data_IF_312066349172
#
_entry.id   IF_312066349172
#
_cell.length_a   1.000
_cell.length_b   1.000
_cell.length_c   1.000
_cell.angle_alpha   90.00
_cell.angle_beta   90.00
_cell.angle_gamma   90.00
#
_symmetry.space_group_name_H-M   'P 1'
#
loop_
_entity.id
_entity.type
_entity.pdbx_description
1 polymer ?
#
# COMPACT_ATOMS: atom_id res chain seq x y z
N UNK A 1 12.91 -1.78 10.61
CA UNK A 1 11.87 -1.35 11.47
C UNK A 1 10.69 -0.60 9.76
N UNK A 2 9.31 -1.62 9.88
CA UNK A 2 8.94 -1.65 8.96
C UNK A 2 7.92 0.16 8.87
N UNK A 3 7.99 1.02 8.30
CA UNK A 3 6.98 2.24 8.07
C UNK A 3 5.03 1.92 7.95
N UNK A 4 4.87 1.80 8.97
CA UNK A 4 3.03 1.24 8.51
C UNK A 4 2.69 2.24 7.47
N UNK A 5 2.35 3.69 7.89
CA UNK A 5 2.02 4.55 6.65
C UNK A 5 2.61 4.71 5.80
N UNK A 6 4.02 4.69 5.33
CA UNK A 6 4.10 4.06 3.88
C UNK A 6 3.96 3.48 3.34
N UNK A 7 3.84 1.89 4.34
CA UNK A 7 2.92 0.65 3.58
C UNK A 7 1.46 1.12 3.48
N UNK A 8 1.06 1.42 3.95
CA UNK A 8 -0.48 1.89 3.62
C UNK A 8 -0.72 2.74 2.60
N UNK A 9 0.54 4.02 1.97
CA UNK A 9 0.11 4.57 1.06
C UNK A 9 0.52 3.75 -0.34
N UNK A 10 1.56 2.58 -0.27
CA UNK A 10 2.15 1.84 -1.22
C UNK A 10 1.09 0.80 -1.48
N UNK A 11 0.18 0.35 -0.57
CA UNK A 11 -0.99 -0.33 -0.83
C UNK A 11 -2.09 0.10 -1.60
N UNK A 12 -2.50 1.17 -1.43
CA UNK A 12 -3.32 1.90 -2.05
C UNK A 12 -3.00 1.90 -3.37
N UNK A 13 -1.43 2.42 -3.92
CA UNK A 13 -1.18 1.88 -5.14
C UNK A 13 -0.99 0.51 -5.75
N UNK A 14 -0.49 -0.23 -5.04
CA UNK A 14 -0.09 -1.49 -5.79
C UNK A 14 -1.24 -2.77 -4.94
N UNK A 15 -1.76 -2.74 -3.87
CA UNK A 15 -2.42 -3.42 -3.29
C UNK A 15 -3.32 -4.43 -4.22
N UNK A 16 -3.77 -4.22 -5.54
CA UNK A 16 -4.55 -4.81 -6.31
C UNK A 16 -3.48 -5.84 -6.87
N UNK A 17 -2.12 -5.33 -6.97
CA UNK A 17 -1.31 -6.63 -7.27
C UNK A 17 -0.84 -7.81 -6.72
N UNK A 18 -1.62 -7.43 -5.40
CA UNK A 18 -1.27 -7.85 -4.54
C UNK A 18 -2.54 -9.65 -4.82
N UNK A 19 -2.04 -11.16 -4.46
CA UNK A 19 -2.56 -12.00 -3.97
C UNK A 19 -3.92 -11.88 -3.35
N UNK A 20 -5.17 -12.20 -3.58
CA UNK A 20 -5.99 -12.70 -2.45
C UNK A 20 -6.44 -12.73 -1.49
N UNK A 21 -5.19 -13.66 -0.96
CA UNK A 21 -5.12 -14.19 0.36
C UNK A 21 -4.12 -13.07 1.20
N UNK A 22 -2.93 -12.56 0.24
CA UNK A 22 -2.08 -11.54 0.76
C UNK A 22 -2.92 -10.29 1.17
N UNK A 23 -3.93 -9.92 -0.01
CA UNK A 23 -4.93 -8.84 0.34
C UNK A 23 -5.15 -8.64 1.67
N UNK A 24 -6.42 -10.17 2.16
CA UNK A 24 -6.79 -10.15 3.30
C UNK A 24 -5.86 -9.95 4.09
N UNK A 25 -5.11 -11.11 4.39
CA UNK A 25 -4.06 -10.28 5.76
C UNK A 25 -3.23 -9.11 5.98
N UNK A 26 -3.03 -8.61 4.92
CA UNK A 26 -2.41 -7.33 4.96
C UNK A 26 -3.34 -6.43 5.69
N UNK A 27 -4.92 -6.59 4.98
CA UNK A 27 -5.97 -5.63 5.14
C UNK A 27 -6.74 -5.66 6.99
N UNK A 28 -6.27 -6.82 7.40
CA UNK A 28 -6.46 -7.59 9.13
C UNK A 28 -5.63 -6.62 9.51
N UNK A 29 -4.42 -6.99 9.07
CA UNK A 29 -3.46 -6.83 10.14
C UNK A 29 -3.20 -4.76 10.23
N UNK A 30 -2.95 -3.84 9.10
CA UNK A 30 -2.72 -2.84 8.79
C UNK A 30 -4.05 -2.05 8.68
N UNK A 31 -5.09 -1.92 8.68
CA UNK A 31 -6.56 -1.68 8.54
C UNK A 31 -7.48 -2.18 9.87
N UNK A 32 -7.49 -3.44 10.26
CA UNK A 32 -8.47 -3.57 11.22
C UNK A 32 -7.77 -3.94 12.54
N UNK A 33 -6.26 -3.77 12.70
CA UNK A 33 -5.48 -3.71 13.47
C UNK A 33 -5.53 -4.81 14.55
N UNK A 34 -5.63 -6.17 13.71
CA UNK A 34 -5.33 -7.48 14.49
C UNK A 34 -4.04 -7.82 14.93
N UNK A 35 -4.23 -9.13 15.63
CA UNK A 35 -2.90 -8.91 15.76
C UNK A 35 -3.01 -10.23 15.20
N UNK A 36 -1.50 -10.77 15.15
CA UNK A 36 -1.41 -12.01 14.40
C UNK A 36 -2.03 -13.24 15.12
N UNK A 37 -2.02 -12.85 16.57
CA UNK A 37 -2.61 -14.17 17.07
C UNK A 37 -3.72 -14.35 16.98
N UNK A 38 -4.81 -12.94 16.70
CA UNK A 38 -6.01 -13.32 15.97
C UNK A 38 -6.20 -13.34 15.16
N UNK A 39 -5.64 -12.68 13.86
CA UNK A 39 -5.86 -13.56 12.66
C UNK A 39 -5.43 -15.18 12.68
N UNK A 40 -4.37 -15.29 13.21
CA UNK A 40 -4.00 -17.15 13.08
C UNK A 40 -5.23 -17.75 14.11
N UNK A 41 -6.03 -17.11 15.15
CA UNK A 41 -7.19 -17.94 15.32
C UNK A 41 -8.69 -18.42 14.40
N UNK A 42 -8.72 -16.96 14.08
CA UNK A 42 -9.91 -16.57 12.71
C UNK A 42 -9.61 -17.64 11.67
N UNK A 43 -8.56 -17.91 11.44
CA UNK A 43 -7.88 -18.49 9.99
C UNK A 43 -7.86 -19.73 10.10
N UNK A 44 -7.16 -20.23 11.38
CA UNK A 44 -6.88 -21.40 11.36
C UNK A 44 -5.52 -21.76 11.18
N UNK A 45 -4.67 -21.10 10.55
CA UNK A 45 -3.25 -21.05 10.22
C UNK A 45 -2.02 -20.61 11.23
N UNK A 46 -1.10 -20.91 10.97
CA UNK A 46 -0.06 -20.28 12.69
C UNK A 46 0.32 -19.07 12.18
N UNK A 47 0.77 -18.58 13.16
CA UNK A 47 1.28 -16.84 13.16
C UNK A 47 2.20 -17.06 12.38
N UNK A 48 3.19 -18.07 12.32
CA UNK A 48 4.34 -17.81 11.29
C UNK A 48 3.96 -17.86 10.04
N UNK A 49 3.06 -18.75 9.59
CA UNK A 49 2.47 -18.75 8.45
C UNK A 49 1.77 -17.40 8.07
N UNK A 50 1.13 -16.90 8.69
CA UNK A 50 0.56 -15.16 8.89
C UNK A 50 1.43 -14.22 8.74
N UNK A 51 2.47 -14.24 9.55
CA UNK A 51 3.64 -13.44 9.53
C UNK A 51 4.34 -13.35 8.33
N UNK A 52 4.74 -14.08 7.62
CA UNK A 52 5.53 -14.81 6.35
C UNK A 52 4.49 -13.94 5.44
N UNK A 53 3.12 -14.36 5.51
CA UNK A 53 2.47 -13.62 4.12
C UNK A 53 2.59 -12.13 4.18
N UNK A 54 2.49 -11.66 5.39
CA UNK A 54 2.22 -10.22 5.70
C UNK A 54 3.81 -9.89 5.55
N UNK A 55 4.82 -10.34 5.78
CA UNK A 55 6.04 -9.60 5.50
C UNK A 55 6.59 -9.96 3.72
N UNK A 56 5.94 -10.90 3.18
CA UNK A 56 6.07 -11.14 1.59
C UNK A 56 5.23 -10.07 0.92
N UNK A 57 3.93 -9.82 1.35
CA UNK A 57 3.19 -8.85 0.94
C UNK A 57 4.02 -7.25 0.84
N UNK A 58 4.73 -7.14 2.05
CA UNK A 58 5.01 -5.91 2.24
C UNK A 58 6.44 -5.70 1.13
N UNK A 59 7.04 -6.93 1.26
CA UNK A 59 8.31 -6.91 0.56
C UNK A 59 7.74 -6.60 -1.03
N UNK A 60 6.62 -7.25 -0.92
CA UNK A 60 6.23 -6.95 -3.07
C UNK A 60 5.94 -5.55 -3.28
N UNK A 61 5.17 -4.98 -1.99
CA UNK A 61 5.27 -3.47 -2.19
C UNK A 61 6.18 -2.60 -1.95
N UNK A 62 6.90 -2.84 -1.69
CA UNK A 62 8.41 -1.79 -1.87
C UNK A 62 9.40 -2.26 -3.08
N UNK A 63 8.86 -3.65 -3.61
CA UNK A 63 9.47 -3.71 -4.65
C UNK A 63 8.72 -3.25 -6.07
N UNK A 64 7.83 -3.28 -5.88
CA UNK A 64 6.61 -2.45 -6.74
C UNK A 64 6.92 -0.97 -6.84
N UNK A 65 6.96 -0.62 -6.04
CA UNK A 65 7.53 1.04 -5.75
C UNK A 65 9.23 1.26 -6.33
N UNK A 66 9.77 0.24 -5.71
CA UNK A 66 11.33 0.54 -6.65
C UNK A 66 11.61 0.52 -7.94
N UNK A 67 10.56 0.01 -8.60
CA UNK A 67 10.30 -0.50 -10.19
C UNK A 67 9.87 1.00 -10.79
N UNK A 68 8.46 1.00 -10.20
CA UNK A 68 7.30 1.99 -11.10
C UNK A 68 7.30 3.11 -10.25
N UNK A 69 7.70 3.46 -9.55
CA UNK A 69 8.31 4.66 -8.80
C UNK A 69 6.66 5.97 -9.24
N UNK A 70 5.37 5.11 -8.86
CA UNK A 70 4.19 5.57 -8.66
C UNK A 70 3.94 6.72 -7.92
N UNK A 71 3.89 6.44 -6.59
CA UNK A 71 4.12 7.26 -5.32
C UNK A 71 4.79 8.47 -5.31
N UNK A 72 6.53 8.25 -6.05
CA UNK A 72 7.57 9.51 -6.12
C UNK A 72 6.70 10.41 -7.00
N UNK A 73 6.71 9.70 -8.13
CA UNK A 73 6.24 10.37 -9.45
C UNK A 73 4.84 11.21 -8.95
N UNK A 74 3.83 10.36 -8.16
CA UNK A 74 2.45 11.63 -8.02
C UNK A 74 2.97 12.67 -7.16
N UNK A 75 3.85 12.50 -5.84
CA UNK A 75 4.89 13.36 -5.01
C UNK A 75 5.35 14.51 -5.89
N UNK A 76 6.43 14.02 -6.80
CA UNK A 76 6.30 15.36 -7.51
C UNK A 76 6.01 15.85 -8.79
N UNK A 77 4.24 15.46 -9.06
CA UNK A 77 3.37 15.80 -9.81
C UNK A 77 2.35 16.93 -9.38
N UNK A 78 2.34 16.61 -7.93
CA UNK A 78 1.63 17.65 -6.89
C UNK A 78 2.25 18.35 -7.13
N UNK A 79 3.96 18.64 -6.55
CA UNK A 79 4.69 19.95 -6.52
C UNK A 79 4.38 21.14 -7.66
N UNK A 80 4.06 20.43 -8.90
CA UNK A 80 4.06 21.10 -9.71
C UNK A 80 2.86 21.33 -9.70
N UNK A 81 1.71 20.99 -9.69
CA UNK A 81 0.62 21.23 -9.85
C UNK A 81 0.46 22.63 -8.56
N UNK A 82 0.98 22.07 -7.81
CA UNK A 82 0.70 23.10 -6.65
C UNK A 82 1.40 24.61 -7.06
N UNK A 83 2.01 24.98 -7.78
CA UNK A 83 2.67 25.87 -8.16
C UNK A 83 1.91 26.15 -9.52
N UNK A 84 0.94 25.49 -10.23
CA UNK A 84 0.24 25.90 -11.29
C UNK A 84 -1.30 27.21 -10.31
N UNK A 85 -2.05 27.96 -11.37
CA UNK A 85 -2.70 29.14 -10.98
C UNK A 85 -3.72 28.96 -12.07
N UNK A 86 -4.06 27.67 -12.65
CA UNK A 86 -5.42 27.50 -13.63
C UNK A 86 -5.77 25.90 -12.93
N UNK A 87 -7.11 26.92 -12.60
CA UNK A 87 -8.16 25.28 -12.15
C UNK A 87 -8.11 24.10 -12.84
N UNK A 88 -9.05 24.59 -13.98
CA UNK A 88 -9.36 23.43 -15.29
C UNK A 88 -7.87 22.50 -15.32
N UNK A 89 -6.62 23.19 -15.81
CA UNK A 89 -5.66 22.54 -15.56
C UNK A 89 -5.34 21.66 -14.83
N UNK A 90 -5.56 21.87 -13.51
CA UNK A 90 -5.12 21.56 -11.78
C UNK A 90 -5.72 20.04 -11.82
N UNK A 91 -7.12 20.57 -12.16
CA UNK A 91 -8.29 19.24 -12.70
C UNK A 91 -7.79 18.46 -13.31
N UNK A 92 -7.53 18.45 -14.63
CA UNK A 92 -7.31 17.82 -15.48
C UNK A 92 -5.91 16.72 -15.25
N UNK A 93 -5.02 17.60 -14.60
CA UNK A 93 -3.78 16.70 -14.27
C UNK A 93 -4.19 15.34 -12.75
N UNK A 94 -4.89 16.38 -11.80
CA UNK A 94 -5.04 15.34 -11.01
C UNK A 94 -6.05 13.73 -11.21
N UNK A 95 -7.10 13.79 -12.01
CA UNK A 95 -7.25 12.84 -12.97
C UNK A 95 -6.70 11.82 -12.76
N UNK A 96 -5.55 12.10 -13.40
CA UNK A 96 -4.28 11.23 -13.58
C UNK A 96 -3.60 10.98 -12.91
N UNK A 97 -4.18 11.35 -11.57
CA UNK A 97 -3.22 10.76 -10.62
C UNK A 97 -3.73 9.05 -9.67
#
# INVERSE_FOLDING_TARGET
>A
MEDREYLIILYDYYGELLSDIQREYFEEYYFDNLSLSEISENDGKSRNAIHKCINGSSSKLYEYEDKLKLYEKGKKLEKIISKINNDDLINELRELL
#
